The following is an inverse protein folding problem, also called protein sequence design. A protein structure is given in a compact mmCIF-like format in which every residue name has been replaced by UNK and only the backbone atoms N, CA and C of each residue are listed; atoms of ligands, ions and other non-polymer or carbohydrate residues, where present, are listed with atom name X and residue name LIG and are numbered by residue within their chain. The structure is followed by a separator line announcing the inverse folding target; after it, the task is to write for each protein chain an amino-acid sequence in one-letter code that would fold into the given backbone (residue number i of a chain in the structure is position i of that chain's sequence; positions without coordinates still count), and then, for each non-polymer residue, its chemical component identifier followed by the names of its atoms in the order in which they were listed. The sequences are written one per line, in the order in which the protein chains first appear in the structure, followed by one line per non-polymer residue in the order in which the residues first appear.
data_IF_991215757151
#
_entry.id   IF_991215757151
#
_cell.length_a   1.000
_cell.length_b   1.000
_cell.length_c   1.000
_cell.angle_alpha   90.00
_cell.angle_beta   90.00
_cell.angle_gamma   90.00
#
_symmetry.space_group_name_H-M   'P 1'
#
loop_
_entity.id
_entity.type
_entity.pdbx_description
1 polymer ?
#
# COMPACT_ATOMS: atom_id res chain seq x y z
N UNK A 1 -8.43 -9.17 27.07
CA UNK A 1 -7.06 -9.23 26.91
C UNK A 1 -6.27 -8.43 25.48
N UNK A 2 -5.42 -7.64 26.04
CA UNK A 2 -5.75 -6.46 24.97
C UNK A 2 -3.90 -7.13 23.83
N UNK A 3 -4.57 -7.86 22.65
CA UNK A 3 -3.38 -7.85 22.05
C UNK A 3 -3.16 -6.20 21.12
N UNK A 4 -1.97 -5.76 22.04
CA UNK A 4 -1.06 -4.56 21.07
C UNK A 4 -0.76 -5.37 20.04
N UNK A 5 -1.05 -5.04 19.13
CA UNK A 5 -0.43 -4.81 17.75
C UNK A 5 0.47 -3.79 17.03
N UNK A 6 1.93 -4.06 18.09
CA UNK A 6 2.57 -2.90 17.90
C UNK A 6 3.01 -3.22 16.66
N UNK A 7 3.22 -3.53 15.45
CA UNK A 7 4.15 -3.34 14.27
C UNK A 7 5.02 -1.69 14.77
N UNK A 8 5.98 -1.77 15.30
CA UNK A 8 7.01 -0.20 15.60
C UNK A 8 8.30 -0.36 15.36
N UNK A 9 8.77 0.21 14.91
CA UNK A 9 10.00 0.65 14.69
C UNK A 9 10.40 0.46 16.22
N UNK A 10 11.89 0.03 16.75
CA UNK A 10 11.92 0.43 18.25
C UNK A 10 12.42 1.86 18.62
N UNK A 11 12.20 1.74 19.71
CA UNK A 11 11.88 3.62 19.96
C UNK A 11 13.60 3.65 20.78
N UNK A 12 14.36 4.73 20.26
CA UNK A 12 15.33 5.14 20.50
C UNK A 12 16.50 5.00 18.79
N UNK A 13 17.05 5.72 18.66
CA UNK A 13 18.13 6.13 17.57
C UNK A 13 18.80 4.92 17.47
N UNK A 14 19.44 4.47 18.49
CA UNK A 14 20.79 2.93 17.89
C UNK A 14 19.78 1.87 18.23
N UNK A 15 18.55 1.73 18.55
CA UNK A 15 17.82 0.11 18.44
C UNK A 15 17.36 0.26 17.30
N UNK A 16 16.65 1.20 16.58
CA UNK A 16 16.34 1.71 15.59
C UNK A 16 17.27 1.40 14.49
N UNK A 17 18.31 1.86 14.27
CA UNK A 17 19.37 1.65 13.80
C UNK A 17 19.67 0.10 13.72
N UNK A 18 19.90 -0.85 14.81
CA UNK A 18 20.42 -1.85 14.67
C UNK A 18 19.22 -2.91 13.73
N UNK A 19 18.09 -2.57 14.49
CA UNK A 19 16.43 -2.99 13.54
C UNK A 19 16.82 -3.07 12.06
N UNK A 20 16.89 -1.53 11.54
CA UNK A 20 17.03 -1.55 10.22
C UNK A 20 18.30 -2.26 9.55
N UNK A 21 19.26 -2.16 10.25
CA UNK A 21 20.46 -2.92 9.72
C UNK A 21 20.22 -4.61 9.27
N UNK A 22 20.05 -5.27 10.42
CA UNK A 22 19.58 -6.28 10.56
C UNK A 22 18.20 -6.77 9.61
N UNK A 23 17.46 -6.09 9.06
CA UNK A 23 16.60 -6.50 8.51
C UNK A 23 16.87 -6.56 7.03
N UNK A 24 17.64 -5.18 6.67
CA UNK A 24 18.52 -4.97 5.42
C UNK A 24 19.62 -6.32 4.60
N UNK A 25 20.20 -7.07 6.16
CA UNK A 25 21.13 -8.45 5.85
C UNK A 25 20.73 -9.53 5.85
N UNK A 26 19.09 -9.62 6.39
CA UNK A 26 17.82 -10.46 6.20
C UNK A 26 17.62 -10.77 4.77
N UNK A 27 17.05 -9.26 4.06
CA UNK A 27 16.40 -8.87 3.04
C UNK A 27 17.66 -9.26 1.66
N UNK A 28 18.99 -9.14 1.71
CA UNK A 28 20.09 -9.36 0.89
C UNK A 28 20.62 -10.60 1.28
N UNK A 29 19.86 -11.30 1.90
CA UNK A 29 21.06 -12.75 1.73
C UNK A 29 21.97 -12.93 2.81
N UNK A 30 22.22 -11.78 3.37
CA UNK A 30 23.52 -12.29 4.34
C UNK A 30 22.95 -12.75 5.39
N UNK A 31 21.93 -13.11 6.43
CA UNK A 31 21.15 -14.07 7.03
C UNK A 31 19.86 -14.10 6.34
N UNK A 32 20.34 -15.73 5.77
CA UNK A 32 19.28 -16.38 4.75
C UNK A 32 18.38 -17.22 6.07
N UNK A 33 17.19 -17.41 5.62
CA UNK A 33 15.81 -17.84 6.17
C UNK A 33 16.48 -19.69 6.62
N UNK A 34 15.98 -19.97 8.00
CA UNK A 34 16.28 -20.87 9.06
C UNK A 34 17.95 -20.70 9.65
N UNK A 35 18.46 -19.62 8.93
CA UNK A 35 19.92 -19.15 9.64
C UNK A 35 19.41 -18.53 11.29
N UNK A 36 20.83 -18.97 11.90
CA UNK A 36 21.16 -18.48 13.43
C UNK A 36 21.35 -17.21 13.46
N UNK A 37 21.23 -15.89 13.76
CA UNK A 37 21.66 -15.00 14.31
C UNK A 37 22.83 -14.95 14.98
N UNK A 38 24.10 -13.96 15.11
CA UNK A 38 24.86 -14.43 16.04
C UNK A 38 24.16 -13.97 17.28
N UNK A 39 24.78 -14.33 18.87
CA UNK A 39 23.98 -14.15 20.20
C UNK A 39 24.12 -12.63 20.20
N UNK A 40 22.95 -11.97 21.21
CA UNK A 40 23.10 -10.13 21.48
C UNK A 40 24.54 -9.74 21.78
N UNK A 41 25.51 -10.46 22.59
CA UNK A 41 26.71 -9.84 23.07
C UNK A 41 27.71 -9.71 21.26
N UNK A 42 27.74 -10.68 20.57
CA UNK A 42 28.42 -10.43 19.54
C UNK A 42 27.84 -9.28 18.02
N UNK A 43 26.27 -9.53 18.74
CA UNK A 43 25.68 -8.55 17.96
C UNK A 43 25.98 -7.15 17.93
N UNK A 44 25.77 -6.77 19.91
CA UNK A 44 26.66 -5.51 20.40
C UNK A 44 27.87 -4.71 20.07
N UNK A 45 28.86 -6.24 19.39
CA UNK A 45 30.41 -5.51 19.27
C UNK A 45 29.77 -5.16 17.97
N UNK A 46 29.11 -5.97 16.47
CA UNK A 46 29.15 -5.75 15.43
C UNK A 46 28.92 -4.34 15.04
N UNK A 47 27.27 -4.20 15.65
CA UNK A 47 27.04 -2.63 15.89
C UNK A 47 27.72 -1.39 16.51
N UNK A 48 28.45 -1.91 17.62
CA UNK A 48 28.97 -0.59 18.71
C UNK A 48 28.03 -0.07 19.18
N UNK A 49 26.92 -0.62 19.62
CA UNK A 49 25.90 -0.86 20.53
C UNK A 49 25.84 -1.74 21.74
N UNK A 50 24.91 -1.03 22.95
CA UNK A 50 25.18 -2.04 24.10
C UNK A 50 23.88 -2.78 24.06
N UNK A 51 24.01 -4.12 24.75
CA UNK A 51 23.20 -5.26 24.38
C UNK A 51 21.71 -4.89 24.68
N UNK A 52 21.49 -4.05 25.65
CA UNK A 52 20.15 -3.61 25.77
C UNK A 52 19.45 -3.08 24.67
N UNK A 53 20.59 -1.97 23.58
CA UNK A 53 20.17 -1.65 22.54
C UNK A 53 19.66 -2.90 21.22
N UNK A 54 20.51 -4.14 21.49
CA UNK A 54 20.22 -4.92 20.61
C UNK A 54 18.81 -5.87 21.09
N UNK A 55 18.59 -5.81 22.19
CA UNK A 55 17.60 -6.59 22.50
C UNK A 55 16.15 -6.20 22.64
N UNK A 56 16.42 -4.61 22.27
CA UNK A 56 15.52 -3.88 21.71
C UNK A 56 15.11 -4.30 20.14
N UNK A 57 15.83 -3.98 19.50
CA UNK A 57 15.55 -4.43 17.98
C UNK A 57 15.55 -5.44 18.11
N UNK A 58 16.22 -6.63 18.18
CA UNK A 58 15.56 -8.17 18.26
C UNK A 58 14.21 -8.36 18.47
N UNK A 59 13.64 -7.84 19.99
CA UNK A 59 12.02 -7.93 20.13
C UNK A 59 11.55 -7.25 19.31
N UNK A 60 11.38 -6.05 18.44
CA UNK A 60 11.06 -5.78 17.49
C UNK A 60 10.74 -6.02 15.99
N UNK A 61 12.07 -7.02 15.92
CA UNK A 61 12.11 -7.85 14.37
C UNK A 61 11.23 -9.13 14.72
N UNK A 62 10.77 -9.50 16.31
CA UNK A 62 10.16 -10.66 16.59
C UNK A 62 9.03 -10.44 16.59
N UNK A 63 8.11 -9.61 16.89
CA UNK A 63 7.22 -8.47 17.05
C UNK A 63 7.02 -8.63 15.25
N UNK A 64 7.64 -8.21 14.67
CA UNK A 64 7.60 -8.05 13.11
C UNK A 64 7.33 -9.13 12.57
N UNK A 65 7.42 -10.38 13.33
CA UNK A 65 7.12 -11.98 12.80
C UNK A 65 8.75 -12.20 11.82
N UNK A 66 9.93 -11.51 11.67
CA UNK A 66 10.90 -11.64 11.02
C UNK A 66 12.26 -12.82 11.35
N UNK A 67 11.99 -12.49 13.01
CA UNK A 67 12.77 -14.07 13.31
C UNK A 67 12.17 -14.39 14.77
N UNK A 68 12.13 -15.84 15.22
CA UNK A 68 11.91 -16.60 16.19
C UNK A 68 13.23 -17.00 17.54
N UNK A 69 12.99 -16.55 18.22
CA UNK A 69 13.56 -16.81 19.75
C UNK A 69 13.05 -17.65 20.46
N UNK A 70 13.95 -18.67 20.91
CA UNK A 70 13.94 -20.25 21.16
C UNK A 70 15.10 -20.28 22.20
N UNK A 71 14.21 -20.52 23.71
CA UNK A 71 15.50 -20.60 24.80
C UNK A 71 16.49 -21.94 24.44
N UNK A 72 17.27 -21.88 24.61
CA UNK A 72 18.50 -23.15 24.02
C UNK A 72 18.66 -22.89 22.16
N UNK A 73 18.20 -22.59 21.47
CA UNK A 73 18.39 -22.58 20.11
C UNK A 73 18.54 -21.08 19.98
N UNK A 74 18.74 -20.24 19.97
CA UNK A 74 19.18 -18.92 20.14
C UNK A 74 18.48 -18.34 19.17
N UNK A 75 18.92 -17.18 18.01
CA UNK A 75 17.24 -16.26 17.39
C UNK A 75 17.54 -16.64 16.07
N UNK A 76 16.83 -17.64 15.51
CA UNK A 76 16.40 -18.10 14.07
C UNK A 76 16.05 -17.19 13.49
N UNK A 77 16.25 -16.74 11.80
CA UNK A 77 15.44 -15.80 11.18
C UNK A 77 14.51 -16.84 10.34
N UNK A 78 13.30 -16.43 10.44
CA UNK A 78 12.21 -16.81 9.55
C UNK A 78 12.15 -16.51 8.32
N UNK A 79 12.33 -17.05 7.17
CA UNK A 79 11.61 -16.92 5.99
C UNK A 79 10.27 -16.16 5.90
N UNK A 80 10.51 -15.12 5.00
CA UNK A 80 9.55 -14.17 4.19
C UNK A 80 9.06 -14.76 3.38
N UNK A 81 8.12 -16.20 3.47
CA UNK A 81 7.87 -16.36 1.99
C UNK A 81 7.61 -15.05 1.14
N UNK A 82 8.28 -14.77 0.42
CA UNK A 82 7.78 -13.52 -0.40
C UNK A 82 6.73 -14.63 -1.16
N UNK A 83 5.56 -13.46 -1.34
CA UNK A 83 4.05 -13.53 -1.97
C UNK A 83 2.95 -14.12 -0.79
N UNK A 84 3.11 -14.79 0.55
CA UNK A 84 2.33 -15.18 1.50
C UNK A 84 1.72 -14.22 2.35
N UNK A 85 0.27 -13.90 1.85
CA UNK A 85 -0.44 -12.44 2.45
C UNK A 85 0.06 -11.54 2.15
N UNK A 86 0.69 -11.15 0.92
CA UNK A 86 0.96 -10.22 0.03
C UNK A 86 0.28 -10.06 -1.16
N UNK A 87 -0.46 -8.98 -1.41
CA UNK A 87 -1.41 -8.07 -2.38
C UNK A 87 -0.48 -7.42 -3.17
N UNK A 88 -0.63 -8.58 -4.92
CA UNK A 88 0.47 -8.10 -5.93
C UNK A 88 -0.51 -6.98 -6.69
N UNK A 89 -0.04 -6.09 -7.27
CA UNK A 89 -0.51 -5.22 -8.35
C UNK A 89 0.01 -5.24 -9.61
N UNK A 90 -0.21 -5.55 -10.55
CA UNK A 90 0.29 -5.15 -11.75
C UNK A 90 -0.37 -3.90 -12.41
N UNK A 91 1.09 -3.20 -12.93
CA UNK A 91 0.82 -1.42 -13.01
C UNK A 91 0.06 -1.55 -14.23
N UNK A 92 0.09 -2.43 -15.30
CA UNK A 92 -0.34 -2.40 -16.38
C UNK A 92 -1.82 -3.11 -16.38
N UNK A 93 -2.06 -3.79 -15.34
CA UNK A 93 -3.66 -4.05 -15.09
C UNK A 93 -4.64 -3.96 -13.83
N UNK A 94 -3.75 -2.84 -13.18
CA UNK A 94 -4.08 -1.99 -12.03
C UNK A 94 -5.65 -2.57 -11.52
N UNK A 95 -6.42 -1.65 -12.99
CA UNK A 95 -7.97 -1.78 -12.74
C UNK A 95 -8.41 -3.23 -12.79
N UNK A 96 -8.85 -4.17 -13.92
CA UNK A 96 -8.95 -5.54 -13.41
C UNK A 96 -8.26 -6.24 -12.19
N UNK A 97 -7.14 -6.05 -11.23
CA UNK A 97 -6.62 -6.39 -10.18
C UNK A 97 -7.59 -5.88 -8.93
N UNK A 98 -7.75 -4.35 -9.55
CA UNK A 98 -8.17 -3.66 -7.99
C UNK A 98 -9.49 -4.51 -7.62
N UNK A 99 -10.29 -4.72 -9.39
CA UNK A 99 -11.54 -5.88 -9.18
C UNK A 99 -11.26 -6.81 -8.43
N UNK A 100 -10.03 -7.65 -8.79
CA UNK A 100 -9.67 -9.00 -8.15
C UNK A 100 -9.56 -9.01 -6.41
N UNK A 101 -8.93 -7.86 -6.52
CA UNK A 101 -8.84 -7.43 -4.85
C UNK A 101 -10.25 -6.94 -4.29
N UNK A 102 -10.60 -6.42 -5.01
CA UNK A 102 -12.33 -6.17 -4.22
C UNK A 102 -13.48 -7.78 -4.16
N UNK A 103 -12.37 -8.64 -4.63
CA UNK A 103 -13.17 -10.25 -4.51
C UNK A 103 -12.83 -10.71 -3.58
N UNK A 104 -11.27 -10.36 -3.20
CA UNK A 104 -10.55 -10.96 -1.85
C UNK A 104 -9.73 -10.23 -0.53
N UNK A 105 -10.42 -8.96 -0.76
CA UNK A 105 -10.51 -8.16 -0.02
C UNK A 105 -11.79 -7.32 0.81
N UNK A 106 -11.63 -7.35 2.07
CA UNK A 106 -12.83 -6.62 2.49
C UNK A 106 -12.69 -5.27 2.86
N UNK A 107 -13.30 -4.24 2.63
CA UNK A 107 -13.53 -2.52 3.12
C UNK A 107 -14.34 -2.53 4.20
N UNK A 108 -13.94 -1.61 5.25
CA UNK A 108 -14.35 -0.33 6.23
C UNK A 108 -14.12 0.46 5.66
N UNK A 109 -15.66 0.70 5.70
CA UNK A 109 -15.85 2.38 5.34
C UNK A 109 -15.31 3.24 6.84
N UNK A 110 -14.70 4.36 6.88
CA UNK A 110 -14.51 5.20 8.24
C UNK A 110 -15.33 6.39 8.17
N UNK A 111 -14.91 7.12 6.74
CA UNK A 111 -16.18 8.63 7.02
C UNK A 111 -16.94 8.18 5.38
N UNK A 112 -18.01 9.15 5.18
CA UNK A 112 -18.65 9.17 4.18
C UNK A 112 -19.13 10.29 4.42
N UNK A 113 -18.98 11.64 3.44
CA UNK A 113 -19.46 13.08 3.51
C UNK A 113 -19.47 13.83 2.68
N UNK A 114 -20.39 14.99 1.81
CA UNK A 114 -20.54 15.61 0.80
C UNK A 114 -20.20 17.12 1.53
N UNK A 115 -19.46 17.67 0.62
CA UNK A 115 -18.78 19.32 1.19
C UNK A 115 -17.98 19.50 -0.29
N UNK A 116 -17.79 21.11 -0.15
CA UNK A 116 -16.71 21.65 -0.78
C UNK A 116 -15.20 20.89 -0.90
N UNK A 117 -14.54 20.56 -2.32
CA UNK A 117 -13.77 20.32 -2.87
C UNK A 117 -12.52 20.62 -2.12
N UNK A 118 -11.72 19.74 -1.69
CA UNK A 118 -10.19 20.65 -1.23
C UNK A 118 -9.66 20.88 -2.44
N UNK A 119 -8.59 22.49 -2.36
CA UNK A 119 -8.12 22.87 -3.61
C UNK A 119 -7.56 22.13 -3.96
N UNK A 120 -6.45 21.18 -3.85
CA UNK A 120 -5.98 20.73 -4.34
C UNK A 120 -6.65 18.90 -4.97
N UNK A 121 -7.69 19.41 -4.79
CA UNK A 121 -8.40 18.23 -5.69
C UNK A 121 -9.41 18.91 -6.71
N UNK A 122 -9.14 20.43 -6.36
CA UNK A 122 -10.37 21.15 -7.65
C UNK A 122 -9.00 21.25 -8.64
N UNK A 123 -8.05 21.39 -8.28
CA UNK A 123 -6.91 21.61 -9.34
C UNK A 123 -6.79 20.38 -9.99
N UNK A 124 -6.39 19.11 -9.09
CA UNK A 124 -6.19 18.04 -9.97
C UNK A 124 -7.30 17.59 -10.99
N UNK A 125 -8.58 17.46 -10.37
CA UNK A 125 -9.89 17.14 -11.28
C UNK A 125 -10.31 18.31 -11.77
N UNK A 126 -9.50 19.16 -11.84
CA UNK A 126 -10.30 20.45 -13.20
C UNK A 126 -11.76 20.66 -12.81
N UNK A 127 -12.15 20.93 -11.88
CA UNK A 127 -13.59 21.46 -10.97
C UNK A 127 -13.55 23.04 -11.45
N UNK A 128 -14.99 23.48 -10.91
CA UNK A 128 -15.05 24.84 -10.98
C UNK A 128 -15.02 24.67 -9.36
N UNK A 129 -14.42 26.21 -9.21
CA UNK A 129 -14.09 26.90 -7.90
C UNK A 129 -15.47 26.66 -6.61
N UNK A 130 -15.10 26.18 -5.89
CA UNK A 130 -16.31 25.84 -4.58
C UNK A 130 -16.91 24.59 -5.07
N UNK A 131 -16.48 23.72 -6.22
CA UNK A 131 -17.19 22.21 -6.71
C UNK A 131 -17.12 21.77 -5.04
N UNK A 132 -18.45 21.26 -5.05
CA UNK A 132 -18.91 19.83 -4.34
C UNK A 132 -18.45 18.38 -4.82
N UNK A 133 -17.93 17.82 -3.94
CA UNK A 133 -17.64 16.37 -3.82
C UNK A 133 -18.11 15.61 -2.97
N UNK A 134 -18.23 14.70 -3.23
CA UNK A 134 -18.55 13.37 -2.44
C UNK A 134 -17.08 12.90 -1.78
N UNK A 135 -16.68 12.27 -0.61
CA UNK A 135 -15.57 12.19 -0.05
C UNK A 135 -15.94 11.00 1.07
N UNK A 136 -15.01 9.87 0.46
CA UNK A 136 -15.26 8.88 1.08
C UNK A 136 -13.34 8.48 1.88
N UNK A 137 -13.63 7.99 3.13
CA UNK A 137 -12.32 7.31 3.70
C UNK A 137 -12.68 5.57 3.87
N UNK A 138 -11.88 5.12 3.21
CA UNK A 138 -11.67 3.55 3.47
C UNK A 138 -10.79 3.12 3.67
N UNK A 139 -10.65 1.84 4.62
CA UNK A 139 -9.49 0.63 4.61
C UNK A 139 -9.91 -0.66 4.10
N UNK A 140 -8.91 -1.07 3.61
CA UNK A 140 -8.95 -2.21 3.20
C UNK A 140 -8.11 -3.31 3.87
N UNK A 141 -8.99 -4.45 3.83
CA UNK A 141 -8.16 -5.66 4.85
C UNK A 141 -8.25 -6.56 4.16
N UNK A 142 -7.17 -7.23 4.31
CA UNK A 142 -6.60 -8.87 3.40
C UNK A 142 -6.68 -9.84 5.02
N UNK A 143 -7.01 -11.06 4.71
CA UNK A 143 -7.14 -12.09 5.89
C UNK A 143 -7.04 -11.02 7.07
N UNK A 144 -8.20 -10.33 8.24
CA UNK A 144 -8.42 -9.43 8.07
C UNK A 144 -7.38 -8.27 8.98
N UNK A 145 -6.34 -8.34 8.15
CA UNK A 145 -5.41 -7.11 8.12
C UNK A 145 -5.07 -5.97 7.76
N UNK A 146 -5.34 -4.59 7.77
CA UNK A 146 -5.40 -3.46 7.31
C UNK A 146 -4.08 -3.27 6.47
N UNK A 147 -4.57 -3.24 4.93
CA UNK A 147 -3.31 -3.16 4.21
C UNK A 147 -3.28 -1.90 3.50
N UNK A 148 -4.17 -1.27 2.98
CA UNK A 148 -4.22 0.03 2.62
C UNK A 148 -5.15 0.88 3.13
N UNK A 149 -5.19 2.26 3.37
CA UNK A 149 -6.27 3.55 3.48
C UNK A 149 -6.49 4.38 2.31
N UNK A 150 -7.88 4.67 1.70
CA UNK A 150 -8.07 5.06 0.60
C UNK A 150 -9.23 6.54 1.16
N UNK A 151 -8.81 7.19 0.57
CA UNK A 151 -9.34 8.73 0.11
C UNK A 151 -9.93 8.80 -1.08
N UNK A 152 -10.99 9.04 -1.54
CA UNK A 152 -11.44 8.90 -2.70
C UNK A 152 -12.63 10.44 -2.74
N UNK A 153 -12.29 10.96 -3.57
CA UNK A 153 -13.38 12.54 -4.09
C UNK A 153 -13.83 12.47 -5.27
N UNK A 154 -15.55 12.24 -5.29
CA UNK A 154 -16.40 12.38 -6.49
C UNK A 154 -17.39 13.69 -6.94
N UNK A 155 -17.32 14.03 -7.80
CA UNK A 155 -18.14 15.27 -7.99
C UNK A 155 -19.64 14.91 -7.30
N UNK A 156 -20.36 15.98 -6.54
CA UNK A 156 -21.88 15.28 -6.01
C UNK A 156 -22.74 14.93 -6.83
N UNK A 157 -22.93 15.56 -8.25
CA UNK A 157 -23.75 15.34 -9.11
C UNK A 157 -23.91 13.49 -9.95
N UNK A 158 -22.41 13.17 -9.58
CA UNK A 158 -21.75 11.89 -10.05
C UNK A 158 -22.11 10.46 -8.61
N UNK A 159 -21.79 11.33 -7.40
CA UNK A 159 -22.05 10.58 -6.18
C UNK A 159 -23.46 10.38 -5.59
N UNK A 160 -24.46 11.54 -6.09
CA UNK A 160 -26.07 11.50 -5.73
C UNK A 160 -26.41 9.99 -5.96
N UNK A 161 -25.94 9.46 -7.24
CA UNK A 161 -26.26 8.53 -7.56
C UNK A 161 -26.02 6.87 -7.14
N UNK A 162 -25.40 6.86 -5.86
CA UNK A 162 -25.07 5.88 -5.09
C UNK A 162 -24.99 5.91 -4.15
N UNK A 163 -25.26 4.73 -2.67
CA UNK A 163 -25.18 5.23 -1.53
C UNK A 163 -24.23 5.13 -0.96
N UNK A 164 -23.81 5.17 0.75
CA UNK A 164 -23.00 5.16 1.34
C UNK A 164 -22.75 3.30 1.91
N UNK A 165 -24.10 2.70 2.00
CA UNK A 165 -24.10 1.13 1.51
C UNK A 165 -23.66 0.41 0.07
N UNK A 166 -24.23 1.20 -1.06
CA UNK A 166 -23.44 0.58 -2.26
C UNK A 166 -21.69 0.65 -2.27
N UNK A 167 -20.99 1.98 -1.91
CA UNK A 167 -19.82 2.06 -1.52
C UNK A 167 -18.90 1.17 -0.66
N UNK A 168 -19.30 0.51 0.75
CA UNK A 168 -19.11 -0.46 1.27
C UNK A 168 -19.00 -1.51 0.83
N UNK A 169 -20.12 -2.26 -0.10
CA UNK A 169 -20.37 -3.31 -1.20
C UNK A 169 -19.37 -3.05 -2.45
N UNK A 170 -19.39 -2.37 -3.06
CA UNK A 170 -19.14 -2.37 -4.54
C UNK A 170 -17.87 -1.31 -4.84
N UNK A 171 -16.73 -2.14 -5.77
CA UNK A 171 -15.80 -0.91 -6.38
C UNK A 171 -16.45 -0.43 -7.27
N UNK A 172 -15.52 1.10 -6.34
CA UNK A 172 -16.27 2.77 -7.32
C UNK A 172 -16.05 2.90 -8.36
N UNK A 173 -15.30 2.41 -9.61
CA UNK A 173 -15.22 2.27 -10.75
C UNK A 173 -16.95 1.95 -11.33
N UNK A 174 -17.48 0.81 -10.82
CA UNK A 174 -18.52 0.32 -11.27
C UNK A 174 -20.11 0.76 -10.57
N UNK A 175 -19.33 1.77 -9.58
CA UNK A 175 -20.49 2.91 -9.56
C UNK A 175 -20.39 3.80 -10.53
N UNK A 176 -19.47 4.31 -10.76
CA UNK A 176 -19.25 5.48 -11.49
C UNK A 176 -19.69 5.11 -13.19
N UNK A 177 -19.29 4.41 -13.39
CA UNK A 177 -20.47 3.48 -14.58
C UNK A 177 -21.68 3.35 -14.46
N UNK A 178 -22.21 2.83 -13.45
CA UNK A 178 -23.58 2.81 -13.50
C UNK A 178 -24.36 4.16 -13.20
N UNK A 179 -23.78 5.28 -12.62
CA UNK A 179 -23.98 6.60 -12.95
C UNK A 179 -23.62 7.15 -14.16
N UNK A 180 -23.57 6.39 -15.57
CA UNK A 180 -23.32 6.57 -16.72
C UNK A 180 -22.06 7.40 -17.24
N UNK A 181 -21.09 7.19 -15.98
CA UNK A 181 -19.77 7.77 -16.33
C UNK A 181 -18.95 7.23 -17.44
N UNK A 182 -18.55 7.71 -18.64
CA UNK A 182 -17.63 7.02 -19.25
C UNK A 182 -16.44 6.71 -19.39
N UNK A 183 -15.44 6.26 -18.09
CA UNK A 183 -14.29 6.59 -18.17
C UNK A 183 -13.42 6.48 -19.57
N UNK A 184 -12.31 7.06 -19.78
CA UNK A 184 -11.91 7.08 -20.66
C UNK A 184 -9.83 6.74 -20.46
N UNK A 185 -9.88 7.38 -19.45
CA UNK A 185 -8.41 7.67 -19.03
C UNK A 185 -8.51 8.02 -17.35
N UNK A 186 -6.92 7.54 -16.48
CA UNK A 186 -6.43 7.54 -15.78
C UNK A 186 -5.48 7.81 -15.74
N UNK A 187 -4.71 9.41 -14.92
CA UNK A 187 -3.29 9.87 -14.73
C UNK A 187 -2.95 9.45 -13.13
N UNK A 188 -2.39 8.40 -13.09
CA UNK A 188 -1.47 7.92 -12.06
C UNK A 188 -0.48 8.64 -11.52
N UNK A 189 0.29 8.61 -10.31
CA UNK A 189 1.83 9.38 -9.49
C UNK A 189 1.32 7.80 -8.37
N UNK A 190 3.11 7.00 -8.36
CA UNK A 190 3.13 6.35 -7.26
C UNK A 190 4.60 7.38 -6.99
N UNK A 191 4.48 7.35 -5.25
CA UNK A 191 5.36 7.77 -4.54
C UNK A 191 5.49 6.74 -2.92
N UNK A 192 6.48 7.21 -2.08
CA UNK A 192 6.37 7.29 -1.05
C UNK A 192 6.00 8.08 0.38
N UNK A 193 5.58 8.04 1.28
CA UNK A 193 5.10 8.89 2.49
C UNK A 193 5.22 8.30 3.50
N UNK A 194 5.36 8.72 4.63
CA UNK A 194 5.04 8.79 6.42
C UNK A 194 3.91 8.25 6.60
N UNK A 195 3.10 7.37 7.66
CA UNK A 195 2.06 7.48 7.90
C UNK A 195 1.63 8.57 9.35
N UNK A 196 0.39 9.07 8.82
CA UNK A 196 0.23 10.47 9.68
C UNK A 196 -0.83 10.02 11.19
N UNK A 197 -1.02 10.48 12.21
CA UNK A 197 -1.22 9.86 13.24
C UNK A 197 -3.01 9.07 12.70
N UNK A 198 -3.63 9.36 11.95
CA UNK A 198 -5.01 8.44 11.95
C UNK A 198 -4.51 7.69 11.15
N UNK A 199 -4.13 7.58 9.79
CA UNK A 199 -3.52 6.73 8.93
C UNK A 199 -2.78 5.60 9.71
N UNK A 200 -2.04 5.97 10.64
CA UNK A 200 -1.24 4.58 11.42
C UNK A 200 -2.20 4.15 11.94
N UNK A 201 -3.11 4.77 12.75
CA UNK A 201 -4.10 4.08 13.75
C UNK A 201 -5.10 3.15 13.25
N UNK A 202 -5.40 4.04 11.63
CA UNK A 202 -6.26 2.99 10.78
C UNK A 202 -5.85 1.63 9.99
N UNK A 203 -4.16 1.75 10.12
CA UNK A 203 -3.94 0.57 8.97
C UNK A 203 -3.21 -1.05 10.33
N UNK A 204 -3.18 -0.01 11.62
CA UNK A 204 -2.37 -0.61 12.77
C UNK A 204 -0.73 -0.74 12.32
N UNK A 205 -0.49 0.50 12.03
CA UNK A 205 1.21 0.69 12.44
C UNK A 205 1.64 1.83 13.40
N UNK A 206 2.96 1.70 12.81
CA UNK A 206 3.43 2.82 13.94
C UNK A 206 3.19 4.55 13.49
N UNK A 207 3.33 5.72 13.67
CA UNK A 207 3.04 6.85 13.40
C UNK A 207 4.97 6.85 12.61
N UNK A 208 4.89 7.51 11.26
CA UNK A 208 5.87 7.52 10.58
C UNK A 208 6.47 6.27 10.00
N UNK A 209 5.50 5.34 10.46
CA UNK A 209 5.95 4.11 8.94
C UNK A 209 5.49 4.62 7.74
N UNK A 210 6.84 3.94 6.86
CA UNK A 210 6.92 4.01 5.71
C UNK A 210 5.51 3.65 4.75
N UNK A 211 5.39 4.30 3.74
CA UNK A 211 3.87 4.06 2.75
C UNK A 211 3.96 4.12 1.51
N UNK A 212 3.21 3.16 1.03
CA UNK A 212 3.65 3.32 -0.71
C UNK A 212 2.42 4.28 -1.01
N UNK A 213 2.47 5.65 -1.61
CA UNK A 213 1.16 6.40 -1.98
C UNK A 213 0.80 6.16 -3.36
N UNK A 214 0.04 6.18 -4.00
CA UNK A 214 -0.49 6.37 -5.12
C UNK A 214 -1.69 7.16 -5.47
N UNK A 215 -1.88 8.44 -5.96
CA UNK A 215 -2.66 9.31 -6.46
C UNK A 215 -3.10 8.92 -7.75
N UNK A 216 -4.23 9.01 -8.18
CA UNK A 216 -4.57 8.79 -9.50
C UNK A 216 -6.36 9.65 -9.20
N UNK A 217 -5.95 10.45 -10.57
CA UNK A 217 -7.26 11.16 -11.32
C UNK A 217 -7.56 10.35 -12.48
N UNK A 218 -9.29 10.11 -12.51
CA UNK A 218 -9.83 9.35 -13.76
C UNK A 218 -10.71 10.61 -14.12
N UNK A 219 -10.49 10.47 -15.90
CA UNK A 219 -10.85 11.42 -16.53
C UNK A 219 -12.50 10.37 -17.37
N UNK A 220 -13.46 11.30 -17.78
CA UNK A 220 -14.51 10.63 -18.63
C UNK A 220 -14.30 10.62 -20.31
N UNK A 221 -14.84 10.94 -21.04
CA UNK A 221 -14.69 11.01 -22.73
C UNK A 221 -14.59 12.39 -23.11
N UNK A 222 -15.46 13.20 -21.67
CA UNK A 222 -15.05 14.67 -22.11
C UNK A 222 -13.97 15.32 -21.55
N UNK A 223 -12.86 14.78 -20.57
CA UNK A 223 -12.16 14.96 -20.25
C UNK A 223 -12.11 15.67 -18.95
N UNK A 224 -13.39 15.54 -18.02
CA UNK A 224 -13.74 16.11 -16.84
C UNK A 224 -13.42 15.38 -15.82
N UNK A 225 -12.88 15.96 -14.77
CA UNK A 225 -12.29 14.82 -13.41
C UNK A 225 -13.47 13.77 -13.04
N UNK A 226 -13.49 12.64 -13.01
CA UNK A 226 -14.70 12.05 -12.07
C UNK A 226 -14.48 11.76 -10.76
N UNK A 227 -12.90 11.11 -10.18
CA UNK A 227 -12.69 10.87 -9.22
C UNK A 227 -11.06 11.16 -9.22
N UNK A 228 -11.04 11.47 -8.28
CA UNK A 228 -9.52 11.73 -7.13
C UNK A 228 -9.43 10.77 -6.47
N UNK A 229 -8.63 10.05 -6.15
CA UNK A 229 -7.95 8.74 -5.40
C UNK A 229 -7.34 9.53 -4.66
N UNK A 230 -6.83 9.03 -3.18
CA UNK A 230 -5.64 9.32 -2.49
C UNK A 230 -5.40 7.75 -1.91
N UNK A 231 -4.59 7.08 -1.95
CA UNK A 231 -4.27 5.84 -2.06
C UNK A 231 -2.99 5.60 -0.82
N UNK A 232 -2.79 4.57 0.55
CA UNK A 232 -1.70 4.60 1.18
C UNK A 232 -1.98 3.45 1.72
N UNK A 233 0.25 2.80 0.78
CA UNK A 233 -0.46 0.77 1.25
C UNK A 233 0.66 0.40 2.48
N UNK A 234 0.34 -0.50 3.23
CA UNK A 234 1.43 -1.09 3.78
C UNK A 234 2.15 -1.90 2.59
N UNK A 235 3.72 -1.31 2.89
CA UNK A 235 4.31 -2.18 1.50
C UNK A 235 5.09 -3.65 2.28
N UNK A 236 4.68 -4.02 3.49
CA UNK A 236 4.73 -5.50 3.93
C UNK A 236 3.58 -6.32 3.24
N UNK A 237 2.36 -5.62 3.17
CA UNK A 237 1.03 -6.43 2.56
C UNK A 237 0.66 -6.09 1.37
N UNK A 238 1.54 -4.96 0.49
CA UNK A 238 1.27 -4.84 -1.06
C UNK A 238 2.46 -4.38 -1.70
N UNK A 239 2.52 -4.77 -3.24
CA UNK A 239 3.37 -4.11 -3.90
C UNK A 239 3.03 -4.22 -5.09
N UNK A 240 3.67 -3.18 -5.76
CA UNK A 240 3.80 -3.18 -7.08
C UNK A 240 4.84 -4.05 -8.15
N UNK A 241 3.99 -4.06 -8.77
CA UNK A 241 4.94 -5.46 -9.86
C UNK A 241 5.10 -4.94 -11.84
N UNK A 242 5.51 -5.07 -12.24
CA UNK A 242 5.74 -4.51 -13.56
C UNK A 242 6.14 -5.05 -14.45
N UNK A 243 5.95 -6.30 -15.41
CA UNK A 243 6.84 -7.01 -16.34
C UNK A 243 7.63 -5.83 -17.32
N UNK A 244 8.57 -5.68 -17.90
CA UNK A 244 9.50 -4.85 -18.84
C UNK A 244 10.04 -5.56 -20.18
N UNK A 245 9.64 -5.41 -21.13
CA UNK A 245 10.33 -5.93 -22.79
C UNK A 245 11.44 -4.69 -22.87
N UNK A 246 12.49 -5.37 -23.64
CA UNK A 246 13.58 -4.75 -24.00
C UNK A 246 12.94 -4.46 -25.53
N UNK A 247 13.02 -3.74 -25.77
CA UNK A 247 12.61 -3.02 -27.19
C UNK A 247 13.69 -1.71 -27.72
N UNK A 248 13.34 -1.84 -29.17
CA UNK A 248 13.96 -1.33 -30.11
C UNK A 248 15.78 -2.03 -30.49
N UNK A 249 16.36 -1.54 -31.44
CA UNK A 249 17.53 -1.88 -31.62
C UNK A 249 18.77 -0.72 -31.81
N UNK A 250 20.25 -1.08 -31.62
CA UNK A 250 21.24 -0.02 -31.58
C UNK A 250 20.93 0.40 -30.29
N UNK A 251 21.40 1.70 -30.56
CA UNK A 251 21.31 2.98 -29.13
C UNK A 251 19.71 3.30 -29.04
N UNK A 252 18.70 2.99 -29.35
CA UNK A 252 17.68 3.43 -29.37
C UNK A 252 16.88 2.29 -28.68
N UNK A 253 17.98 1.11 -27.64
CA UNK A 253 17.42 -0.05 -26.62
C UNK A 253 17.12 0.85 -25.78
N UNK A 254 15.67 0.23 -24.97
CA UNK A 254 15.17 0.91 -24.09
C UNK A 254 13.99 -0.09 -22.99
N UNK A 255 13.85 -0.06 -21.99
CA UNK A 255 12.97 -0.75 -21.46
C UNK A 255 11.30 -0.48 -21.53
N UNK A 256 10.06 -1.13 -22.06
CA UNK A 256 9.02 -0.74 -21.82
C UNK A 256 8.06 -1.43 -21.30
N UNK A 257 6.81 -1.15 -20.53
CA UNK A 257 6.10 -1.69 -20.27
C UNK A 257 5.30 -2.65 -21.35
N UNK A 258 5.39 -4.34 -21.00
CA UNK A 258 4.36 -5.30 -21.10
C UNK A 258 3.14 -4.87 -20.84
N UNK A 259 2.38 -4.05 -21.65
CA UNK A 259 0.92 -3.93 -21.97
C UNK A 259 0.03 -5.58 -22.53
N UNK A 260 -0.61 -6.28 -21.48
CA UNK A 260 -1.37 -7.71 -21.80
C UNK A 260 -2.21 -7.36 -22.59
N UNK A 261 -2.15 -7.28 -24.11
CA UNK A 261 -2.74 -6.96 -25.46
C UNK A 261 -3.93 -8.13 -26.02
N UNK A 262 -4.45 -8.91 -24.41
CA UNK A 262 -5.80 -9.85 -24.17
C UNK A 262 -6.81 -9.26 -24.38
N UNK A 263 -6.98 -8.24 -25.06
CA UNK A 263 -8.90 -7.78 -25.57
C UNK A 263 -9.60 -7.41 -26.45
N UNK A 264 -7.84 -7.45 -27.85
CA UNK A 264 -8.21 -6.73 -29.07
C UNK A 264 -8.97 -7.91 -29.88
N UNK A 265 -9.36 -9.56 -29.73
CA UNK A 265 -9.35 -10.41 -30.62
C UNK A 265 -10.59 -11.05 -30.53
N UNK A 266 -11.71 -10.71 -29.91
CA UNK A 266 -12.91 -11.28 -29.57
C UNK A 266 -14.40 -10.26 -30.10
N UNK A 267 -14.12 -10.23 -31.67
CA UNK A 267 -14.66 -9.08 -32.53
C UNK A 267 -14.55 -9.15 -33.83
N UNK A 268 -14.88 -10.49 -34.18
CA UNK A 268 -15.04 -10.67 -35.75
C UNK A 268 -16.19 -11.43 -36.05
#
# INVERSE_FOLDING_TARGET
MNVRASTGLPEGGKARRVYLLLRDEMSNGTYEPGSVLPGEQRLAEIYAVSRVTVRRALEALELDGLISRRAGSGTVVLGRTEGQGQVAADFATLMPQLVAMGRDTTARLLAFSYGPAPQTVEQAMALGEGARVQTAIRVRLVEAKPFSHLTTYVPEEIASNYTEADLATTPLFRLLERSGVKVAEAQQTVSATLAAPDVAEALGVAVGSALLSIRRVVRDTSGRGVEYLSALYRPDLFRLEMTLDRVGAGDNRHWAPVFDQGAKDAGK
#
